data_IF_922368562098
#
_entry.id   IF_922368562098
#
_cell.length_a   1.000
_cell.length_b   1.000
_cell.length_c   1.000
_cell.angle_alpha   90.00
_cell.angle_beta   90.00
_cell.angle_gamma   90.00
#
_symmetry.space_group_name_H-M   'P 1'
#
loop_
_entity.id
_entity.type
_entity.pdbx_description
1 polymer ?
#
# COMPACT_ATOMS: atom_id res chain seq x y z
N UNK A 1 17.89 -24.83 9.84
CA UNK A 1 18.42 -24.19 8.52
C UNK A 1 17.21 -23.28 7.57
N UNK A 2 17.51 -22.58 7.05
CA UNK A 2 16.85 -21.44 6.34
C UNK A 2 16.61 -22.25 5.23
N UNK A 3 15.31 -22.13 4.22
CA UNK A 3 15.03 -22.63 3.02
C UNK A 3 15.33 -21.50 1.87
N UNK A 4 16.14 -22.01 0.50
CA UNK A 4 16.15 -21.19 -0.75
C UNK A 4 15.09 -19.89 -0.87
N UNK A 5 14.07 -19.89 -0.27
CA UNK A 5 13.36 -18.97 -0.74
C UNK A 5 13.15 -18.01 0.74
N UNK A 6 13.40 -18.57 1.40
CA UNK A 6 13.98 -17.69 3.36
C UNK A 6 15.06 -16.92 2.52
N UNK A 7 16.46 -17.26 2.19
CA UNK A 7 17.47 -16.89 1.79
C UNK A 7 17.07 -15.21 0.70
N UNK A 8 16.39 -16.07 -0.31
CA UNK A 8 16.17 -14.96 -1.41
C UNK A 8 15.35 -13.84 -0.97
N UNK A 9 14.12 -14.12 0.27
CA UNK A 9 13.32 -12.82 0.51
C UNK A 9 14.20 -12.00 1.49
N UNK A 10 15.41 -12.85 2.22
CA UNK A 10 16.18 -12.01 3.20
C UNK A 10 16.68 -10.87 2.25
N UNK A 11 17.93 -11.53 1.64
CA UNK A 11 18.40 -11.20 0.18
C UNK A 11 17.57 -10.24 -0.24
N UNK A 12 16.83 -10.35 -1.06
CA UNK A 12 15.95 -9.15 -1.63
C UNK A 12 15.74 -7.92 -0.77
N UNK A 13 15.05 -8.32 1.06
CA UNK A 13 14.91 -7.18 1.44
C UNK A 13 16.27 -6.58 2.04
N UNK A 14 17.28 -7.06 1.97
CA UNK A 14 18.49 -6.35 2.68
C UNK A 14 19.11 -5.45 1.08
N UNK A 15 18.47 -6.15 0.28
CA UNK A 15 19.00 -5.21 -1.12
C UNK A 15 18.46 -4.19 -1.19
N UNK A 16 17.22 -4.17 -1.35
CA UNK A 16 16.33 -2.79 -0.95
C UNK A 16 16.79 -2.33 0.20
N UNK A 17 16.90 -2.74 1.49
CA UNK A 17 17.04 -1.46 2.07
C UNK A 17 18.74 -0.35 1.88
N UNK A 18 19.41 -1.62 1.11
CA UNK A 18 21.10 -0.90 0.76
C UNK A 18 20.39 0.20 -0.29
N UNK A 19 19.68 -0.03 -0.85
CA UNK A 19 18.87 0.53 -2.57
C UNK A 19 18.51 2.05 -1.34
N UNK A 20 17.41 1.43 -0.61
CA UNK A 20 16.71 3.09 0.11
C UNK A 20 18.32 3.86 0.93
N UNK A 21 19.19 3.03 1.30
CA UNK A 21 20.18 3.90 1.75
C UNK A 21 21.38 4.66 0.65
N UNK A 22 21.69 3.97 -0.72
CA UNK A 22 22.65 4.52 -1.51
C UNK A 22 22.22 5.23 -2.86
N UNK A 23 21.13 5.35 -2.55
CA UNK A 23 20.33 5.31 -3.67
C UNK A 23 20.56 7.25 -3.46
N UNK A 24 20.43 8.22 -4.73
CA UNK A 24 19.89 9.54 -4.58
C UNK A 24 18.97 10.07 -3.70
N UNK A 25 18.84 11.13 -3.19
CA UNK A 25 17.91 11.79 -2.58
C UNK A 25 16.95 11.66 -3.47
N UNK A 26 16.03 11.57 -3.47
CA UNK A 26 14.49 12.19 -4.38
C UNK A 26 13.85 12.99 -3.49
N UNK A 27 13.09 14.36 -4.08
CA UNK A 27 12.35 15.57 -3.41
C UNK A 27 10.86 15.26 -3.92
N UNK A 28 10.04 15.30 -2.73
CA UNK A 28 8.37 15.33 -3.27
C UNK A 28 8.36 16.51 -4.33
N UNK A 29 7.81 16.27 -5.62
CA UNK A 29 7.14 16.99 -6.29
C UNK A 29 6.16 17.54 -5.84
N UNK A 30 5.76 19.23 -5.70
CA UNK A 30 4.68 19.93 -5.96
C UNK A 30 3.45 19.93 -6.35
N UNK A 31 3.81 19.48 -8.01
CA UNK A 31 2.52 19.09 -8.23
C UNK A 31 2.02 17.92 -8.47
N UNK A 32 2.28 16.87 -7.27
CA UNK A 32 1.52 15.95 -6.94
C UNK A 32 0.67 16.25 -6.01
N UNK A 33 0.15 17.71 -5.43
CA UNK A 33 -0.98 17.91 -4.90
C UNK A 33 -1.63 18.92 -5.63
N UNK A 34 -1.56 18.76 -7.12
CA UNK A 34 -2.60 19.50 -8.44
C UNK A 34 -3.48 18.12 -8.89
N UNK A 35 -4.34 18.08 -8.18
CA UNK A 35 -5.33 17.26 -8.43
C UNK A 35 -6.35 17.79 -9.72
N UNK A 36 -6.74 16.82 -10.67
CA UNK A 36 -7.62 17.21 -11.70
C UNK A 36 -8.82 17.81 -11.18
N UNK A 37 -10.00 17.18 -10.56
CA UNK A 37 -11.34 17.18 -9.93
C UNK A 37 -11.05 18.01 -8.76
N UNK A 38 -11.03 19.70 -8.51
CA UNK A 38 -11.22 20.22 -7.51
C UNK A 38 -12.51 20.96 -7.13
N UNK A 39 -13.28 20.57 -7.70
CA UNK A 39 -14.71 20.69 -7.59
C UNK A 39 -15.04 20.17 -5.60
N UNK A 40 -15.94 21.27 -5.00
CA UNK A 40 -16.45 21.26 -3.81
C UNK A 40 -17.26 20.78 -3.98
N UNK A 41 -18.21 19.67 -2.99
CA UNK A 41 -19.47 18.95 -2.53
C UNK A 41 -19.75 19.51 -1.38
N UNK A 42 -20.74 20.83 -1.18
CA UNK A 42 -20.78 21.65 0.12
C UNK A 42 -19.71 22.14 0.60
N UNK A 43 -19.52 21.81 2.08
CA UNK A 43 -18.57 22.06 3.11
C UNK A 43 -16.97 21.12 2.37
N UNK A 44 -16.81 19.88 1.20
CA UNK A 44 -16.26 18.77 1.24
C UNK A 44 -15.43 19.85 0.07
N UNK A 45 -14.27 19.79 0.57
CA UNK A 45 -13.40 20.08 -1.00
C UNK A 45 -12.75 18.94 -1.40
N UNK A 46 -12.39 19.18 -2.72
CA UNK A 46 -11.61 17.82 -3.53
C UNK A 46 -13.15 17.09 -3.06
N UNK A 47 -14.20 16.83 -3.32
CA UNK A 47 -15.02 16.26 -3.01
C UNK A 47 -15.07 14.58 -3.21
N UNK A 48 -14.84 14.79 -4.61
CA UNK A 48 -14.51 13.30 -4.90
C UNK A 48 -13.20 12.33 -4.98
N UNK A 49 -12.41 13.28 -4.34
CA UNK A 49 -11.46 12.25 -3.93
C UNK A 49 -11.15 11.74 -2.98
N UNK A 50 -11.92 12.69 -2.00
CA UNK A 50 -12.18 12.94 -0.59
C UNK A 50 -13.02 11.56 -0.23
N UNK A 51 -13.83 11.44 -1.09
CA UNK A 51 -15.41 10.32 -0.62
C UNK A 51 -14.82 9.38 -0.82
N UNK A 52 -14.31 9.19 -2.17
CA UNK A 52 -13.84 7.54 -2.65
C UNK A 52 -12.78 7.01 -1.93
N UNK A 53 -12.31 7.69 -0.86
CA UNK A 53 -11.32 6.97 0.51
C UNK A 53 -12.52 6.60 1.30
N UNK A 54 -13.69 6.75 0.84
CA UNK A 54 -14.27 5.45 1.88
C UNK A 54 -14.77 4.19 1.34
N UNK A 55 -14.31 3.56 0.19
CA UNK A 55 -14.34 2.75 -0.17
C UNK A 55 -13.33 1.56 0.34
N UNK A 56 -11.91 2.20 1.06
CA UNK A 56 -11.15 1.34 1.59
C UNK A 56 -11.53 1.29 3.29
N UNK A 57 -12.00 1.96 3.73
CA UNK A 57 -12.95 1.97 5.11
C UNK A 57 -14.02 0.93 5.35
N UNK A 58 -14.56 1.34 3.85
CA UNK A 58 -15.71 -0.17 3.95
C UNK A 58 -15.20 -1.56 3.92
N UNK A 59 -14.35 -1.30 3.08
CA UNK A 59 -13.56 -3.25 2.41
C UNK A 59 -12.37 -3.67 3.72
N UNK A 60 -12.65 -2.72 4.03
CA UNK A 60 -11.50 -2.93 5.51
C UNK A 60 -12.56 -3.18 6.43
N UNK A 61 -13.34 -2.63 7.01
CA UNK A 61 -14.15 -3.30 7.66
C UNK A 61 -15.28 -4.74 7.62
N UNK A 62 -15.41 -4.18 6.53
CA UNK A 62 -16.30 -5.63 5.87
C UNK A 62 -15.21 -6.84 6.00
N UNK A 63 -14.07 -6.74 5.70
CA UNK A 63 -12.53 -7.80 5.55
C UNK A 63 -12.71 -8.33 7.42
N UNK A 64 -12.69 -6.94 8.18
CA UNK A 64 -12.46 -7.13 9.22
C UNK A 64 -13.66 -8.33 10.10
N UNK A 65 -14.91 -7.95 9.60
CA UNK A 65 -15.57 -8.49 10.07
C UNK A 65 -15.95 -9.78 10.02
N UNK A 66 -15.91 -10.18 8.48
CA UNK A 66 -15.31 -11.68 7.68
C UNK A 66 -14.31 -12.46 8.85
N UNK A 67 -13.37 -11.52 8.81
CA UNK A 67 -12.27 -12.43 10.16
C UNK A 67 -13.00 -12.70 11.40
N UNK A 68 -13.30 -11.99 11.87
CA UNK A 68 -13.94 -11.84 13.23
C UNK A 68 -15.02 -12.96 13.18
N UNK A 69 -15.95 -13.25 12.44
CA UNK A 69 -17.39 -13.76 12.51
C UNK A 69 -16.71 -15.05 11.82
N UNK A 70 -15.89 -15.42 11.96
CA UNK A 70 -15.25 -16.60 11.09
C UNK A 70 -15.63 -17.05 9.94
N UNK A 71 -15.93 -16.27 9.02
CA UNK A 71 -16.51 -16.31 7.53
C UNK A 71 -15.27 -16.47 6.70
N UNK A 72 -14.22 -16.11 6.90
CA UNK A 72 -12.36 -15.40 6.09
C UNK A 72 -12.14 -17.27 6.75
N UNK A 73 -12.04 -18.14 5.78
CA UNK A 73 -11.39 -19.44 5.53
C UNK A 73 -10.07 -18.79 5.23
N UNK A 74 -8.97 -18.79 6.38
CA UNK A 74 -7.49 -18.53 6.49
C UNK A 74 -6.60 -20.18 6.03
N UNK A 75 -5.85 -20.16 4.92
CA UNK A 75 -4.74 -21.35 5.51
C UNK A 75 -4.23 -21.70 6.87
N UNK A 76 -4.34 -20.99 7.50
CA UNK A 76 -3.69 -21.13 9.25
C UNK A 76 -3.76 -19.94 9.79
N UNK A 77 -3.96 -20.13 11.25
CA UNK A 77 -3.54 -19.17 12.59
C UNK A 77 -2.27 -18.31 12.63
N UNK A 78 -1.24 -18.58 11.56
CA UNK A 78 -0.27 -17.80 11.37
C UNK A 78 -0.59 -16.86 10.45
N UNK A 79 -1.69 -16.40 9.50
CA UNK A 79 -2.05 -15.08 8.30
C UNK A 79 -3.30 -14.48 9.26
N UNK A 80 -3.20 -14.38 10.55
CA UNK A 80 -4.66 -13.72 10.98
C UNK A 80 -3.73 -12.30 11.34
N UNK A 81 -2.40 -12.35 12.21
CA UNK A 81 -1.81 -11.29 12.38
C UNK A 81 -1.59 -10.16 10.96
N UNK A 82 -0.45 -10.76 10.33
CA UNK A 82 -0.44 -10.09 8.75
C UNK A 82 -1.81 -9.42 8.39
N UNK A 83 -2.81 -10.64 8.68
CA UNK A 83 -4.31 -9.56 7.88
C UNK A 83 -4.64 -8.87 8.72
N UNK A 84 -4.68 -8.79 9.85
CA UNK A 84 -4.86 -7.79 10.64
C UNK A 84 -4.81 -6.35 10.47
N UNK A 85 -2.84 -6.55 10.34
CA UNK A 85 -2.32 -5.28 10.27
C UNK A 85 -2.69 -4.69 8.78
N UNK A 86 -2.74 -5.61 7.97
CA UNK A 86 -2.96 -5.10 6.54
C UNK A 86 -4.57 -4.31 6.60
N UNK A 87 -5.59 -4.98 7.31
CA UNK A 87 -6.69 -4.51 7.08
C UNK A 87 -6.97 -3.34 8.34
N UNK A 88 -6.26 -3.42 9.03
CA UNK A 88 -5.79 -2.00 9.84
C UNK A 88 -4.96 -0.49 8.83
N UNK A 89 -4.14 -1.18 8.29
CA UNK A 89 -3.67 -0.39 7.38
C UNK A 89 -4.32 0.24 6.38
N UNK A 90 -5.45 -0.49 5.51
CA UNK A 90 -6.37 -0.04 4.43
C UNK A 90 -7.47 0.41 5.19
N UNK A 91 -7.88 0.66 6.57
CA UNK A 91 -8.86 1.52 7.21
C UNK A 91 -7.85 2.85 7.56
N UNK A 92 -6.93 2.80 8.04
CA UNK A 92 -6.53 4.19 8.19
C UNK A 92 -5.93 4.96 7.19
N UNK A 93 -5.54 4.15 6.08
CA UNK A 93 -5.54 4.76 4.59
C UNK A 93 -6.45 5.94 4.24
N UNK A 94 -7.79 4.88 3.83
CA UNK A 94 -8.92 5.42 4.02
C UNK A 94 -9.36 6.98 4.77
N UNK A 95 -8.95 6.95 5.84
CA UNK A 95 -9.13 8.05 6.89
C UNK A 95 -8.04 9.09 6.67
N UNK A 96 -6.64 8.71 6.29
CA UNK A 96 -5.68 9.48 6.28
C UNK A 96 -5.67 10.33 5.28
N UNK A 97 -5.75 9.56 4.04
CA UNK A 97 -5.76 9.70 2.45
C UNK A 97 -7.75 10.87 2.75
N UNK A 98 -8.54 10.54 2.89
CA UNK A 98 -9.37 11.83 2.87
C UNK A 98 -9.15 12.96 3.76
N UNK A 99 -8.28 13.03 4.85
CA UNK A 99 -7.69 14.10 5.40
C UNK A 99 -6.49 14.77 4.42
N UNK A 100 -5.68 13.83 3.78
CA UNK A 100 -5.01 14.67 2.80
C UNK A 100 -5.72 15.08 1.75
N UNK A 101 -6.32 15.13 0.93
CA UNK A 101 -7.22 15.05 0.24
C UNK A 101 -8.26 16.66 0.74
N UNK A 102 -8.81 16.63 1.88
CA UNK A 102 -9.47 17.90 2.34
C UNK A 102 -8.67 19.21 2.24
N UNK A 103 -7.34 19.27 1.92
CA UNK A 103 -6.33 20.06 1.99
C UNK A 103 -4.91 19.84 1.66
N UNK A 104 -4.50 19.54 0.16
CA UNK A 104 -3.78 19.09 0.29
C UNK A 104 -2.12 19.71 0.90
N UNK A 105 -0.98 18.99 1.09
CA UNK A 105 0.25 19.50 1.74
C UNK A 105 1.07 18.26 2.04
N UNK A 106 2.27 18.50 1.74
CA UNK A 106 3.17 17.84 2.32
C UNK A 106 2.97 17.09 3.67
N UNK A 107 2.73 17.82 4.66
CA UNK A 107 2.83 17.35 5.96
C UNK A 107 1.44 15.75 6.23
N UNK A 108 0.23 16.38 5.36
CA UNK A 108 -1.09 15.90 5.29
C UNK A 108 -1.04 14.89 4.55
N UNK A 109 0.29 15.01 3.59
CA UNK A 109 -0.04 13.06 2.54
C UNK A 109 1.41 12.76 3.29
N UNK A 110 2.10 13.06 4.03
CA UNK A 110 2.93 12.28 5.11
C UNK A 110 1.96 11.39 6.52
N UNK A 111 0.99 11.92 6.81
CA UNK A 111 -0.10 11.51 7.22
C UNK A 111 -0.88 9.95 6.83
N UNK A 112 -1.28 10.38 5.03
CA UNK A 112 -1.24 9.11 4.37
C UNK A 112 -0.69 8.39 4.29
N UNK A 113 0.77 8.77 3.57
CA UNK A 113 1.79 7.84 3.80
C UNK A 113 1.95 6.91 4.48
N UNK A 114 2.27 7.55 5.58
CA UNK A 114 2.30 7.02 7.09
C UNK A 114 1.22 5.63 7.47
N UNK A 115 0.08 5.77 6.97
CA UNK A 115 -1.21 4.78 7.29
C UNK A 115 -1.27 3.71 5.61
N UNK A 116 -0.34 4.31 5.04
CA UNK A 116 -0.45 3.47 3.30
C UNK A 116 1.15 2.31 3.74
N UNK A 117 1.79 2.77 4.50
CA UNK A 117 2.74 1.73 4.79
C UNK A 117 2.57 0.67 5.82
N UNK A 118 1.12 0.98 6.39
CA UNK A 118 1.09 0.01 7.54
C UNK A 118 0.57 -1.32 6.82
N UNK A 119 -0.07 -0.62 5.61
CA UNK A 119 -0.97 -1.52 4.72
C UNK A 119 0.20 -2.56 4.01
N UNK A 120 1.43 -1.82 3.67
CA UNK A 120 2.35 -2.39 2.62
C UNK A 120 2.53 -3.79 3.86
N UNK A 121 3.11 -3.08 4.91
CA UNK A 121 3.66 -3.77 6.19
C UNK A 121 2.89 -5.32 6.48
N UNK A 122 1.55 -4.95 6.32
CA UNK A 122 0.75 -6.12 6.11
C UNK A 122 0.65 -7.50 5.23
N UNK A 123 1.00 -6.57 3.59
CA UNK A 123 1.30 -7.22 2.73
C UNK A 123 2.11 -8.08 2.41
N UNK A 124 3.46 -7.60 3.22
CA UNK A 124 4.70 -8.44 2.86
C UNK A 124 4.84 -9.43 3.94
N UNK A 125 3.95 -9.23 5.15
CA UNK A 125 4.36 -10.03 6.10
C UNK A 125 2.92 -11.66 5.58
N UNK A 126 1.71 -11.04 4.66
CA UNK A 126 0.68 -12.70 4.06
C UNK A 126 1.58 -12.81 3.01
N UNK A 127 2.38 -12.24 2.11
CA UNK A 127 3.64 -12.75 1.28
C UNK A 127 4.42 -14.04 1.92
N UNK A 128 4.80 -12.92 2.76
CA UNK A 128 5.93 -14.12 3.39
C UNK A 128 5.19 -15.62 4.28
N UNK A 129 4.29 -15.35 4.58
CA UNK A 129 3.63 -16.74 5.36
C UNK A 129 3.02 -17.53 4.06
N UNK A 130 2.55 -16.57 2.82
CA UNK A 130 1.79 -17.56 1.83
C UNK A 130 2.94 -18.14 1.05
N UNK A 131 3.92 -17.66 0.79
CA UNK A 131 5.21 -17.74 -0.62
C UNK A 131 6.81 -18.73 0.53
N UNK A 132 6.90 -18.12 1.24
CA UNK A 132 8.06 -18.29 2.65
C UNK A 132 7.99 -19.69 3.16
N UNK A 133 7.38 -18.76 4.54
CA UNK A 133 7.57 -19.61 5.47
C UNK A 133 6.51 -19.07 6.51
N UNK A 134 6.43 -19.88 7.66
CA UNK A 134 5.50 -18.77 8.70
C UNK A 134 6.43 -18.42 9.63
N UNK A 135 7.97 -18.95 9.60
CA UNK A 135 8.67 -18.09 10.39
C UNK A 135 9.29 -16.73 10.03
N UNK A 136 9.13 -16.52 8.19
CA UNK A 136 9.49 -15.56 7.63
C UNK A 136 8.44 -14.31 7.96
N UNK A 137 7.08 -14.95 7.90
CA UNK A 137 5.82 -14.27 8.05
C UNK A 137 5.94 -13.54 9.46
N UNK A 138 6.17 -14.23 10.62
CA UNK A 138 6.35 -13.97 12.35
C UNK A 138 7.57 -12.54 12.13
N UNK A 139 8.77 -12.73 11.62
CA UNK A 139 9.81 -11.64 11.87
C UNK A 139 9.17 -10.44 10.88
N UNK A 140 8.93 -10.74 9.62
CA UNK A 140 8.25 -9.74 8.86
C UNK A 140 7.27 -8.66 9.21
N UNK A 141 6.23 -9.39 9.57
CA UNK A 141 5.36 -8.36 10.36
C UNK A 141 5.78 -7.32 11.34
N UNK A 142 6.67 -7.50 12.32
CA UNK A 142 7.04 -6.94 13.03
C UNK A 142 8.50 -5.91 12.06
N UNK A 143 9.25 -6.48 11.76
CA UNK A 143 10.17 -5.41 10.86
C UNK A 143 9.53 -4.57 9.91
N UNK A 144 8.12 -4.80 9.16
CA UNK A 144 7.84 -3.88 8.38
C UNK A 144 6.85 -3.08 9.25
N UNK A 145 5.89 -3.21 10.22
CA UNK A 145 5.58 -2.35 10.87
C UNK A 145 6.07 -1.33 11.99
N UNK A 146 7.77 -1.23 11.77
CA UNK A 146 8.79 -0.77 12.02
C UNK A 146 9.44 0.05 11.22
N UNK A 147 9.76 -0.65 9.60
CA UNK A 147 10.80 0.12 8.81
C UNK A 147 9.50 0.86 8.03
N UNK A 148 8.94 0.29 7.44
CA UNK A 148 7.94 0.71 6.25
C UNK A 148 7.29 2.30 7.00
N UNK A 149 6.97 2.63 7.99
CA UNK A 149 6.70 3.83 8.30
C UNK A 149 7.85 4.79 8.65
N UNK A 150 9.30 4.21 9.19
CA UNK A 150 10.46 4.67 9.50
C UNK A 150 10.74 5.41 7.97
N UNK A 151 10.77 4.99 6.76
CA UNK A 151 10.60 5.34 5.33
C UNK A 151 9.92 6.59 5.25
N UNK A 152 8.73 7.02 5.68
CA UNK A 152 8.12 7.92 5.55
C UNK A 152 8.68 8.83 6.62
N UNK A 153 8.90 8.53 7.69
CA UNK A 153 9.28 9.67 8.84
C UNK A 153 10.72 10.40 8.23
N UNK A 154 11.78 9.09 7.62
CA UNK A 154 12.88 9.72 7.13
C UNK A 154 12.52 10.89 5.84
N UNK A 155 11.34 10.81 4.93
CA UNK A 155 11.35 11.94 3.99
C UNK A 155 10.27 12.90 4.74
N UNK A 156 10.02 12.94 5.90
CA UNK A 156 9.01 13.72 6.12
C UNK A 156 10.05 15.16 7.11
N UNK A 157 11.23 14.79 7.40
CA UNK A 157 12.49 15.25 8.44
C UNK A 157 13.03 15.45 7.29
N UNK A 158 13.41 14.75 6.32
CA UNK A 158 14.85 14.73 5.54
C UNK A 158 14.44 15.36 4.13
N UNK A 159 13.38 15.39 3.87
CA UNK A 159 13.03 15.33 2.36
C UNK A 159 13.45 14.53 1.95
N UNK A 160 13.68 13.60 2.01
CA UNK A 160 14.57 12.61 1.15
C UNK A 160 13.26 11.56 0.87
N UNK A 161 12.84 10.98 0.04
CA UNK A 161 11.65 10.20 -0.33
C UNK A 161 12.44 8.91 -0.74
N UNK A 162 13.34 8.82 -0.92
CA UNK A 162 13.62 7.90 -1.70
C UNK A 162 13.77 6.59 -1.34
N UNK A 163 13.76 6.63 0.69
CA UNK A 163 13.04 5.11 1.02
C UNK A 163 11.89 4.70 0.74
N UNK A 164 11.13 5.41 0.86
CA UNK A 164 9.52 5.15 0.69
C UNK A 164 9.33 5.04 -0.74
N UNK A 165 10.02 5.37 -1.92
CA UNK A 165 9.70 5.09 -3.24
C UNK A 165 10.29 4.07 -3.60
N UNK A 166 11.31 3.47 -2.43
CA UNK A 166 11.95 2.33 -2.92
C UNK A 166 10.94 0.47 -1.74
N UNK A 167 10.55 1.54 -1.11
CA UNK A 167 9.80 0.57 -0.28
C UNK A 167 8.47 0.04 -1.41
N UNK A 168 7.81 1.14 -1.81
CA UNK A 168 6.86 1.11 -2.50
C UNK A 168 6.94 0.44 -4.16
N UNK A 169 7.75 0.42 -4.52
CA UNK A 169 8.17 0.16 -5.87
C UNK A 169 8.71 -1.23 -5.91
N UNK A 170 9.87 -1.11 -5.08
CA UNK A 170 10.53 -2.08 -4.77
C UNK A 170 10.06 -3.55 -3.91
N UNK A 171 9.47 -3.33 -3.24
CA UNK A 171 8.00 -3.78 -2.58
C UNK A 171 7.24 -4.70 -3.40
N UNK A 172 6.36 -4.06 -4.88
CA UNK A 172 5.80 -4.53 -5.90
C UNK A 172 6.77 -5.63 -6.54
N UNK A 173 7.81 -5.18 -6.89
CA UNK A 173 8.82 -6.48 -7.54
C UNK A 173 9.03 -7.59 -6.77
N UNK A 174 9.09 -7.74 -5.34
CA UNK A 174 8.93 -8.81 -4.54
C UNK A 174 8.11 -9.15 -4.62
N UNK A 175 6.76 -8.55 -4.41
CA UNK A 175 5.50 -9.58 -4.47
C UNK A 175 5.38 -9.92 -5.96
N UNK A 176 5.52 -9.68 -7.18
CA UNK A 176 5.99 -9.79 -8.35
C UNK A 176 6.71 -11.04 -8.44
N UNK A 177 8.03 -11.25 -8.06
CA UNK A 177 9.28 -11.93 -8.21
C UNK A 177 8.36 -13.20 -7.22
N UNK A 178 7.60 -13.05 -5.86
CA UNK A 178 6.80 -14.47 -5.32
C UNK A 178 6.00 -15.18 -5.34
N UNK A 179 5.09 -13.99 -6.17
CA UNK A 179 3.70 -14.77 -6.75
C UNK A 179 3.96 -15.70 -7.77
N UNK A 180 4.67 -15.52 -8.35
CA UNK A 180 5.06 -16.78 -9.17
C UNK A 180 5.11 -18.06 -8.53
N UNK A 181 5.73 -18.13 -7.36
CA UNK A 181 6.23 -19.38 -6.60
C UNK A 181 4.79 -20.28 -6.01
N UNK A 182 4.88 -21.21 -6.00
CA UNK A 182 3.66 -21.93 -5.09
C UNK A 182 3.66 -21.73 -3.98
N UNK A 183 2.36 -21.57 -3.20
CA UNK A 183 1.81 -21.30 -1.67
C UNK A 183 2.57 -22.48 -0.97
N UNK A 184 3.26 -22.15 -0.06
CA UNK A 184 3.22 -22.93 1.23
C UNK A 184 2.64 -23.92 1.64
N UNK A 185 1.39 -23.57 1.29
CA UNK A 185 0.10 -24.29 1.75
C UNK A 185 -1.42 -24.30 0.97
N UNK A 186 -2.04 -24.66 -0.09
CA UNK A 186 -3.29 -24.51 -0.92
C UNK A 186 -4.38 -24.39 0.35
N UNK A 187 -5.60 -23.29 -0.10
CA UNK A 187 -4.91 -22.77 -1.42
C UNK A 187 -4.01 -21.29 -1.03
N UNK A 188 -3.37 -21.15 -1.87
CA UNK A 188 -2.69 -19.47 -1.72
C UNK A 188 -3.10 -18.23 -1.71
N UNK A 189 -2.87 -17.31 -1.14
CA UNK A 189 -3.37 -15.67 -1.25
C UNK A 189 -3.07 -15.50 -3.46
N UNK A 190 -4.24 -14.69 -4.01
CA UNK A 190 -4.07 -14.46 -4.98
C UNK A 190 -3.50 -12.88 -5.31
N UNK A 191 -2.02 -12.80 -5.07
CA UNK A 191 -1.22 -11.79 -5.28
C UNK A 191 -1.34 -11.11 -6.41
N UNK A 192 -1.36 -12.23 -7.78
CA UNK A 192 -1.65 -11.20 -8.96
C UNK A 192 -2.63 -10.71 -9.29
N UNK A 193 -4.59 -11.19 -8.41
CA UNK A 193 -4.92 -9.80 -8.62
C UNK A 193 -4.78 -8.53 -7.63
N UNK A 194 -3.79 -8.74 -6.47
CA UNK A 194 -3.20 -7.35 -5.63
C UNK A 194 -2.34 -6.52 -7.06
N UNK A 195 -1.64 -7.11 -7.64
CA UNK A 195 -0.39 -6.76 -8.63
C UNK A 195 -1.49 -5.89 -9.78
N UNK A 196 -2.62 -6.62 -10.27
CA UNK A 196 -3.21 -5.85 -11.40
C UNK A 196 -3.37 -4.30 -10.58
N UNK A 197 -4.54 -4.35 -9.53
CA UNK A 197 -5.56 -3.99 -9.31
C UNK A 197 -4.66 -2.69 -8.85
N UNK A 198 -3.25 -2.70 -8.15
CA UNK A 198 -2.53 -1.95 -7.94
C UNK A 198 -1.90 -1.19 -9.18
N UNK A 199 -1.25 -1.76 -9.88
CA UNK A 199 -1.08 -1.31 -11.12
C UNK A 199 -2.30 -0.31 -12.27
N UNK A 200 -3.65 -0.93 -11.93
CA UNK A 200 -4.54 -0.22 -12.61
C UNK A 200 -4.93 1.09 -11.74
N UNK A 201 -4.89 1.34 -10.23
CA UNK A 201 -4.68 2.35 -9.62
C UNK A 201 -4.04 3.29 -9.82
N UNK A 202 -2.37 2.95 -10.20
CA UNK A 202 -1.24 3.86 -10.48
C UNK A 202 -1.43 4.46 -11.96
N UNK A 203 -1.85 3.43 -12.56
CA UNK A 203 -1.79 4.00 -13.91
C UNK A 203 -3.59 5.13 -14.52
N UNK A 204 -4.57 4.81 -13.43
CA UNK A 204 -5.17 5.92 -12.77
C UNK A 204 -4.75 7.02 -12.61
N UNK A 205 -3.72 7.29 -11.28
CA UNK A 205 -3.72 8.24 -10.59
C UNK A 205 -2.61 9.26 -11.65
N UNK A 206 -1.30 8.39 -12.78
CA UNK A 206 -1.01 8.77 -13.37
C UNK A 206 -2.26 9.87 -14.78
N UNK A 207 -2.84 9.29 -15.02
CA UNK A 207 -3.46 9.98 -16.08
C UNK A 207 -4.56 10.89 -15.36
N UNK A 208 -4.56 11.14 -14.49
CA UNK A 208 -5.77 11.69 -13.66
C UNK A 208 -6.24 12.52 -14.60
N UNK A 209 -5.22 13.80 -15.10
CA UNK A 209 -5.51 14.84 -15.65
C UNK A 209 -6.70 14.69 -17.21
N UNK A 210 -6.41 13.42 -17.59
CA UNK A 210 -6.55 13.08 -18.97
C UNK A 210 -7.85 12.35 -18.94
N UNK A 211 -8.20 11.41 -18.08
CA UNK A 211 -9.04 10.79 -17.64
C UNK A 211 -10.30 11.75 -17.30
N UNK A 212 -9.79 12.88 -16.14
CA UNK A 212 -10.91 13.93 -15.93
C UNK A 212 -11.31 15.00 -17.17
N UNK A 213 -10.24 15.50 -17.92
CA UNK A 213 -11.08 15.68 -19.27
C UNK A 213 -12.01 14.98 -19.98
N UNK A 214 -11.44 14.10 -20.50
CA UNK A 214 -12.24 12.85 -21.30
C UNK A 214 -13.48 13.06 -21.06
N UNK A 215 -13.84 12.53 -19.29
CA UNK A 215 -14.89 12.46 -18.85
C UNK A 215 -15.60 13.70 -19.16
N UNK A 216 -15.32 15.24 -18.82
CA UNK A 216 -16.31 16.25 -19.35
C UNK A 216 -16.06 16.60 -20.05
N UNK A 217 -15.54 15.93 -21.71
CA UNK A 217 -16.10 15.98 -22.85
C UNK A 217 -17.35 15.19 -23.19
N UNK A 218 -17.39 13.98 -23.01
CA UNK A 218 -17.85 13.42 -23.00
C UNK A 218 -19.53 13.36 -21.94
N UNK A 219 -19.53 13.97 -20.99
CA UNK A 219 -20.51 14.68 -20.53
C UNK A 219 -21.35 16.44 -21.08
N UNK A 220 -20.21 17.06 -21.77
CA UNK A 220 -20.59 18.00 -22.20
C UNK A 220 -21.21 17.76 -23.62
N UNK A 221 -21.26 16.43 -24.23
CA UNK A 221 -21.34 15.94 -26.00
C UNK A 221 -22.74 15.84 -25.71
N UNK A 222 -23.46 15.55 -24.51
CA UNK A 222 -24.81 14.24 -24.56
C UNK A 222 -26.11 15.65 -23.89
#
# INVERSE_FOLDING_TARGET
MRTKTEIFFIASISFLAACAALLPAISQDQSYHAFADRRSWGFIPNAQDTLTNLAFVIASTWGAWRLVSGRLLLPGPWMRLPLVVFLAGVALTGVASAFYHLDPSDARLAVDRLAMSISFAGVFALLAADRVSVRASHWAVWAFVFLAPLTVLIWSYSGNLTPYVVLQFGGIFLVAALCLRPAVRAPGLKFLGLLIFYALARIAEILDHQIFEFTLELINDT
#
